data_IF_364128037696
#
_entry.id   IF_364128037696
#
_cell.length_a   1.000
_cell.length_b   1.000
_cell.length_c   1.000
_cell.angle_alpha   90.00
_cell.angle_beta   90.00
_cell.angle_gamma   90.00
#
_symmetry.space_group_name_H-M   'P 1'
#
loop_
_entity.id
_entity.type
_entity.pdbx_description
1 polymer ?
#
# COMPACT_ATOMS: atom_id res chain seq x y z
N UNK A 1 -1.30 56.95 18.47
CA UNK A 1 -0.79 55.89 18.81
C UNK A 1 -1.44 54.77 18.38
N UNK A 2 -1.70 54.07 17.50
CA UNK A 2 -2.42 52.82 17.24
C UNK A 2 -1.21 51.47 16.71
N UNK A 3 -1.83 50.36 17.77
CA UNK A 3 -1.39 48.94 17.96
C UNK A 3 -2.03 48.41 16.66
N UNK A 4 -1.54 47.99 15.77
CA UNK A 4 -2.19 46.94 14.74
C UNK A 4 -1.38 45.52 15.47
N UNK A 5 -2.27 44.60 15.96
CA UNK A 5 -2.36 43.43 16.48
C UNK A 5 -2.31 42.46 14.98
N UNK A 6 -1.26 42.28 14.50
CA UNK A 6 -1.35 41.07 13.08
C UNK A 6 -1.83 39.92 14.11
N UNK A 7 -2.55 39.24 14.05
CA UNK A 7 -2.96 37.17 14.92
C UNK A 7 -2.91 36.97 13.09
N UNK A 8 -1.35 36.05 13.09
CA UNK A 8 -1.09 35.32 12.06
C UNK A 8 -1.46 34.42 12.66
N UNK A 9 -2.53 33.69 11.86
CA UNK A 9 -3.33 32.02 12.11
C UNK A 9 -1.95 31.80 11.54
N UNK A 10 -1.23 31.20 11.81
CA UNK A 10 -0.05 29.61 11.82
C UNK A 10 -1.64 28.58 11.43
N UNK A 11 -2.08 28.22 10.73
CA UNK A 11 -2.93 27.08 10.47
C UNK A 11 -2.06 25.80 10.19
N UNK A 12 -1.20 25.04 11.16
CA UNK A 12 -0.49 24.51 11.66
C UNK A 12 -0.46 23.26 10.18
N UNK A 13 0.38 23.07 9.09
CA UNK A 13 0.27 22.01 8.51
C UNK A 13 0.41 20.50 8.98
N UNK A 14 0.29 20.45 10.52
CA UNK A 14 -0.08 19.19 11.12
C UNK A 14 -1.41 18.57 11.38
N UNK A 15 -2.49 19.04 9.97
CA UNK A 15 -3.73 18.65 10.67
C UNK A 15 -4.28 17.62 9.31
N UNK A 16 -3.31 18.12 8.18
CA UNK A 16 -3.43 17.38 7.10
C UNK A 16 -2.99 16.26 6.58
N UNK A 17 -1.81 15.75 7.44
CA UNK A 17 -1.01 14.66 7.53
C UNK A 17 -1.59 13.57 8.84
N UNK A 18 -2.22 14.30 9.38
CA UNK A 18 -3.20 13.13 10.33
C UNK A 18 -4.26 12.51 9.86
N UNK A 19 -4.97 13.11 8.71
CA UNK A 19 -5.94 13.24 8.03
C UNK A 19 -5.52 11.85 7.18
N UNK A 20 -4.55 11.81 6.38
CA UNK A 20 -4.24 10.81 5.67
C UNK A 20 -4.23 9.25 6.34
N UNK A 21 -3.77 9.90 7.61
CA UNK A 21 -3.38 8.43 8.11
C UNK A 21 -4.78 7.63 8.33
N UNK A 22 -5.73 7.90 8.56
CA UNK A 22 -6.92 7.62 9.00
C UNK A 22 -8.00 7.31 8.16
N UNK A 23 -7.55 7.22 7.04
CA UNK A 23 -7.95 6.75 5.77
C UNK A 23 -7.29 5.28 5.47
N UNK A 24 -6.18 5.31 5.34
CA UNK A 24 -5.38 3.56 4.82
C UNK A 24 -6.05 2.46 5.96
N UNK A 25 -6.75 1.24 4.83
CA UNK A 25 -6.73 0.18 5.50
C UNK A 25 -8.33 0.12 6.41
N UNK A 26 -9.22 1.16 5.73
CA UNK A 26 -10.76 1.18 6.11
C UNK A 26 -11.76 -0.11 5.84
N UNK A 27 -11.26 -0.36 4.89
CA UNK A 27 -11.92 -1.99 4.17
C UNK A 27 -10.87 -3.31 4.18
N UNK A 28 -12.11 -4.03 3.53
CA UNK A 28 -10.72 -5.16 2.55
C UNK A 28 -11.25 -5.33 1.70
N UNK A 29 -11.39 -4.53 0.68
CA UNK A 29 -11.31 -4.41 -0.70
C UNK A 29 -10.15 -4.60 -1.43
N UNK A 30 -9.84 -5.55 -2.40
CA UNK A 30 -8.55 -5.57 -2.98
C UNK A 30 -8.77 -4.29 -3.83
N UNK A 31 -9.25 -3.40 -4.12
CA UNK A 31 -9.27 -2.24 -5.07
C UNK A 31 -8.71 -0.94 -3.97
N UNK A 32 -7.93 -0.34 -3.99
CA UNK A 32 -7.16 0.66 -3.35
C UNK A 32 -8.49 1.76 -3.52
N UNK A 33 -8.65 2.74 -2.15
CA UNK A 33 -8.60 3.72 -2.31
C UNK A 33 -7.91 4.67 -2.38
N UNK A 34 -8.60 6.33 -2.56
CA UNK A 34 -7.80 7.45 -3.48
C UNK A 34 -6.42 7.66 -2.39
N UNK A 35 -6.86 8.05 -1.19
CA UNK A 35 -5.36 7.82 0.13
C UNK A 35 -4.84 7.19 0.05
N UNK A 36 -5.15 5.51 0.14
CA UNK A 36 -4.41 4.49 0.00
C UNK A 36 -3.07 4.50 -1.19
N UNK A 37 -3.90 4.86 -2.54
CA UNK A 37 -3.37 4.71 -3.87
C UNK A 37 -1.82 6.45 -3.73
N UNK A 38 -2.57 7.10 -3.22
CA UNK A 38 -1.55 8.01 -3.07
C UNK A 38 -0.54 8.09 -1.95
N UNK A 39 -0.78 7.36 -0.86
CA UNK A 39 0.37 6.62 0.14
C UNK A 39 0.96 6.06 -0.55
N UNK A 40 0.44 4.91 -1.47
CA UNK A 40 1.92 4.05 -1.84
C UNK A 40 2.56 4.23 -3.02
N UNK A 41 1.86 5.28 -4.01
CA UNK A 41 2.75 5.64 -4.48
C UNK A 41 3.82 6.77 -4.55
N UNK A 42 3.71 7.69 -2.78
CA UNK A 42 4.42 8.26 -2.39
C UNK A 42 5.53 6.68 -1.58
N UNK A 43 5.32 6.04 -0.94
CA UNK A 43 6.27 5.24 -0.35
C UNK A 43 7.00 3.92 -1.17
N UNK A 44 5.98 3.68 -1.90
CA UNK A 44 6.84 2.53 -2.85
C UNK A 44 7.09 2.76 -4.71
N UNK A 45 6.80 3.90 -4.89
CA UNK A 45 7.34 4.45 -6.61
C UNK A 45 8.48 5.75 -6.65
N UNK A 46 9.52 4.75 -7.12
CA UNK A 46 10.60 5.52 -6.99
C UNK A 46 10.54 6.03 -8.48
N UNK A 47 11.47 7.10 -8.62
CA UNK A 47 11.89 8.06 -9.83
C UNK A 47 11.93 6.68 -11.00
N UNK A 48 11.43 6.83 -12.05
CA UNK A 48 10.97 6.15 -13.48
C UNK A 48 10.39 4.51 -13.21
N UNK A 49 9.85 4.35 -12.46
CA UNK A 49 8.72 3.59 -11.90
C UNK A 49 7.45 4.19 -13.14
N UNK A 50 6.91 3.36 -13.90
CA UNK A 50 5.73 3.49 -14.13
C UNK A 50 4.69 2.93 -13.88
N UNK A 51 4.63 2.29 -12.66
CA UNK A 51 3.35 1.75 -12.10
C UNK A 51 2.70 2.92 -11.30
N UNK A 52 1.41 3.24 -11.31
CA UNK A 52 0.66 3.64 -10.70
C UNK A 52 -0.69 3.36 -10.00
N UNK A 53 -0.32 3.13 -8.66
CA UNK A 53 -1.49 2.88 -7.75
C UNK A 53 -2.76 3.34 -7.89
N UNK A 54 -3.05 4.05 -8.33
CA UNK A 54 -4.85 4.80 -8.20
C UNK A 54 -5.54 3.82 -9.21
N UNK A 55 -6.72 3.17 -8.16
CA UNK A 55 -7.97 2.38 -8.41
C UNK A 55 -7.11 1.08 -8.33
N UNK A 56 -5.81 0.68 -8.47
CA UNK A 56 -4.97 -0.71 -8.07
C UNK A 56 -5.95 -1.46 -7.63
N UNK A 57 -5.84 -2.62 -8.16
CA UNK A 57 -6.33 -4.02 -7.67
C UNK A 57 -5.00 -4.52 -7.11
N UNK A 58 -5.15 -4.53 -5.33
CA UNK A 58 -3.60 -5.21 -5.01
C UNK A 58 -3.96 -6.41 -4.02
N UNK A 59 -3.07 -7.42 -4.23
CA UNK A 59 -2.66 -8.55 -3.03
C UNK A 59 -1.62 -7.52 -2.53
N UNK A 60 -2.04 -8.08 -0.54
CA UNK A 60 -1.07 -7.73 0.07
C UNK A 60 -0.27 -9.24 0.70
N UNK A 61 0.49 -9.26 0.54
CA UNK A 61 1.78 -10.78 1.17
C UNK A 61 2.69 -10.49 2.08
N UNK A 62 2.57 -11.17 3.09
CA UNK A 62 3.71 -11.07 4.27
C UNK A 62 4.41 -12.30 4.64
N UNK A 63 5.06 -12.73 5.67
CA UNK A 63 6.13 -13.53 6.08
C UNK A 63 7.29 -13.75 5.71
N UNK A 64 8.50 -14.29 6.12
CA UNK A 64 9.35 -14.30 5.75
C UNK A 64 10.13 -14.83 4.55
N UNK A 65 9.30 -15.52 4.23
CA UNK A 65 8.66 -16.14 2.55
C UNK A 65 8.33 -16.22 1.85
N UNK A 66 7.19 -14.66 1.63
CA UNK A 66 6.58 -14.44 0.86
C UNK A 66 5.44 -14.91 0.57
N UNK A 67 4.57 -16.17 1.10
CA UNK A 67 3.71 -16.57 0.88
C UNK A 67 2.28 -16.49 1.63
N UNK A 68 2.15 -15.89 2.31
CA UNK A 68 1.24 -15.54 2.91
C UNK A 68 0.38 -14.53 2.58
N UNK A 69 -0.73 -14.71 1.83
CA UNK A 69 -1.66 -13.43 0.97
C UNK A 69 -2.28 -12.52 2.73
N UNK A 70 -2.46 -11.22 3.07
CA UNK A 70 -3.20 -11.21 4.15
C UNK A 70 -4.35 -10.03 3.41
N UNK A 71 -5.34 -9.44 4.14
CA UNK A 71 -5.94 -8.76 3.92
C UNK A 71 -5.51 -7.32 4.11
N UNK A 72 -6.01 -5.99 3.46
CA UNK A 72 -5.80 -4.70 3.24
C UNK A 72 -5.66 -4.39 4.62
N UNK A 73 -6.65 -3.84 5.19
CA UNK A 73 -6.68 -3.78 6.68
C UNK A 73 -5.61 -4.41 7.46
N UNK A 74 -5.36 -5.58 7.80
CA UNK A 74 -3.92 -6.21 8.29
C UNK A 74 -2.88 -5.59 7.77
N UNK A 75 -2.40 -5.63 6.48
CA UNK A 75 -1.47 -4.89 5.87
C UNK A 75 -0.90 -3.56 6.38
N UNK A 76 -2.10 -2.98 6.73
CA UNK A 76 -1.61 -1.19 7.05
C UNK A 76 -1.64 -1.28 8.46
N UNK A 77 -2.68 -1.75 9.27
CA UNK A 77 -2.62 -1.37 10.80
C UNK A 77 -1.43 -2.73 11.18
N UNK A 78 -1.22 -3.61 10.70
CA UNK A 78 0.10 -4.06 11.30
C UNK A 78 1.23 -4.03 11.16
N UNK A 79 1.49 -3.82 9.47
CA UNK A 79 2.56 -3.70 8.79
C UNK A 79 3.10 -2.49 8.67
N UNK A 80 2.17 -1.82 8.58
CA UNK A 80 2.97 -0.41 8.19
C UNK A 80 2.59 0.94 8.94
N UNK A 81 1.43 1.30 9.31
CA UNK A 81 1.06 2.55 10.35
C UNK A 81 2.07 2.47 11.82
N UNK A 82 2.45 1.11 12.43
CA UNK A 82 3.58 1.09 13.68
C UNK A 82 4.88 1.27 13.12
N UNK A 83 5.07 1.43 12.39
CA UNK A 83 6.18 1.93 12.03
C UNK A 83 6.39 3.54 11.36
N UNK A 84 5.70 3.58 10.66
CA UNK A 84 5.39 5.40 10.14
C UNK A 84 5.06 6.13 11.43
N UNK A 85 3.98 6.28 12.45
CA UNK A 85 3.99 6.12 13.66
C UNK A 85 5.75 6.77 14.27
N UNK A 86 6.30 5.83 14.31
CA UNK A 86 7.40 5.86 14.69
C UNK A 86 8.47 6.48 14.32
N UNK A 87 8.48 6.98 12.92
CA UNK A 87 9.15 7.47 12.03
C UNK A 87 10.77 6.66 11.32
N UNK A 88 10.04 5.32 11.35
CA UNK A 88 10.60 4.13 10.49
C UNK A 88 9.96 3.80 9.63
N UNK A 89 10.55 3.54 8.35
CA UNK A 89 10.30 2.93 7.32
C UNK A 89 10.05 1.52 6.97
N UNK A 90 9.05 1.28 7.08
CA UNK A 90 8.66 0.35 6.86
C UNK A 90 8.91 -0.96 5.39
N UNK A 91 9.41 -1.98 5.94
CA UNK A 91 10.00 -2.93 4.97
C UNK A 91 9.04 -3.51 3.70
N UNK A 92 9.06 -3.21 3.48
CA UNK A 92 7.68 -2.89 1.59
C UNK A 92 8.10 -2.72 0.93
N UNK A 93 7.72 -3.43 -0.76
CA UNK A 93 8.04 -3.25 -1.93
C UNK A 93 6.55 -4.10 -2.57
N UNK A 94 7.23 -3.70 -4.27
CA UNK A 94 5.69 -4.03 -4.84
C UNK A 94 6.53 -4.80 -6.01
N UNK A 95 5.62 -5.73 -6.48
CA UNK A 95 6.17 -6.35 -8.19
C UNK A 95 4.54 -5.99 -8.73
N UNK A 96 4.54 -5.38 -9.91
CA UNK A 96 3.64 -5.34 -11.11
C UNK A 96 3.31 -6.35 -11.61
N UNK A 97 2.39 -6.49 -11.85
CA UNK A 97 1.83 -8.22 -12.32
C UNK A 97 1.72 -7.90 -14.33
N UNK A 98 2.20 -8.55 -15.35
CA UNK A 98 1.96 -8.23 -16.27
C UNK A 98 0.58 -8.68 -16.62
N UNK A 99 0.21 -8.77 -18.38
CA UNK A 99 -1.06 -8.88 -18.68
C UNK A 99 -1.31 -10.49 -18.37
N UNK A 100 -0.56 -11.29 -18.56
CA UNK A 100 -0.75 -12.50 -18.51
C UNK A 100 -1.27 -12.96 -16.90
N UNK A 101 -0.38 -11.98 -15.97
CA UNK A 101 -0.22 -12.74 -14.74
C UNK A 101 -1.74 -12.11 -14.41
N UNK A 102 -1.87 -10.63 -14.46
CA UNK A 102 -3.00 -10.25 -14.47
C UNK A 102 -4.90 -10.89 -14.90
N UNK A 103 -4.51 -11.53 -16.00
CA UNK A 103 -5.77 -12.44 -16.32
C UNK A 103 -5.87 -13.77 -14.86
N UNK A 104 -4.43 -14.72 -14.92
CA UNK A 104 -4.61 -15.37 -14.03
C UNK A 104 -4.87 -15.57 -12.84
N UNK A 105 -4.39 -14.04 -11.78
CA UNK A 105 -4.73 -13.68 -10.88
C UNK A 105 -6.18 -13.38 -10.62
N UNK A 106 -6.95 -13.39 -11.84
CA UNK A 106 -8.13 -12.99 -11.72
C UNK A 106 -8.46 -11.06 -11.30
N UNK A 107 -7.36 -10.15 -12.32
CA UNK A 107 -7.52 -8.73 -12.21
C UNK A 107 -6.95 -8.36 -11.50
N UNK A 108 -5.92 -9.09 -10.88
CA UNK A 108 -4.70 -8.11 -9.75
C UNK A 108 -3.76 -7.23 -10.64
N UNK A 109 -3.24 -6.46 -10.36
CA UNK A 109 -2.48 -5.14 -10.81
C UNK A 109 -0.84 -5.21 -10.32
N UNK A 110 -0.72 -5.48 -9.23
CA UNK A 110 0.04 -5.91 -8.46
C UNK A 110 0.11 -6.41 -7.29
N UNK A 111 1.54 -6.97 -6.65
CA UNK A 111 1.62 -7.72 -5.21
C UNK A 111 2.72 -6.79 -5.05
N UNK A 112 1.96 -6.46 -3.40
CA UNK A 112 2.64 -5.55 -2.32
C UNK A 112 3.06 -6.86 -1.44
N UNK A 113 4.45 -6.57 -1.35
CA UNK A 113 5.17 -7.65 0.20
C UNK A 113 5.52 -6.62 1.13
N UNK A 114 5.32 -7.13 2.08
CA UNK A 114 5.85 -6.47 3.22
C UNK A 114 6.36 -7.72 4.41
N UNK A 115 7.44 -7.29 4.83
CA UNK A 115 8.65 -7.94 6.39
C UNK A 115 8.85 -9.75 5.58
N UNK A 116 9.43 -9.89 3.72
CA UNK A 116 9.50 -10.63 3.42
C UNK A 116 10.96 -10.71 2.97
N UNK A 117 11.82 -11.93 3.46
CA UNK A 117 13.35 -11.58 3.20
C UNK A 117 13.71 -12.51 2.04
N UNK A 118 12.91 -13.90 1.23
CA UNK A 118 13.20 -14.63 0.74
C UNK A 118 12.09 -14.77 -0.42
N UNK A 119 12.11 -13.76 -1.60
CA UNK A 119 11.25 -13.86 -2.62
C UNK A 119 12.22 -14.48 -3.80
N UNK A 120 11.44 -14.97 -4.57
CA UNK A 120 11.91 -15.88 -5.59
C UNK A 120 10.85 -15.28 -6.38
N UNK A 121 10.94 -15.38 -8.54
CA UNK A 121 10.41 -15.28 -9.36
C UNK A 121 9.32 -16.60 -8.99
N UNK A 122 9.79 -17.87 -9.00
CA UNK A 122 8.61 -18.86 -8.79
C UNK A 122 7.57 -18.85 -7.43
N UNK A 123 7.87 -18.15 -6.39
CA UNK A 123 6.63 -17.65 -5.80
C UNK A 123 5.69 -16.92 -6.00
N UNK A 124 6.19 -15.73 -6.88
CA UNK A 124 5.57 -15.07 -7.66
C UNK A 124 4.45 -15.86 -8.46
N UNK A 125 4.62 -16.83 -9.30
CA UNK A 125 3.97 -17.42 -10.46
C UNK A 125 2.41 -18.46 -9.29
N UNK A 126 3.34 -18.95 -8.04
CA UNK A 126 2.39 -19.53 -7.21
C UNK A 126 1.75 -18.32 -6.71
N UNK A 127 2.26 -17.57 -5.94
CA UNK A 127 1.03 -16.30 -5.90
C UNK A 127 0.22 -15.91 -6.55
N UNK A 128 0.52 -15.75 -7.56
CA UNK A 128 -0.63 -15.07 -9.19
C UNK A 128 -1.67 -16.13 -9.14
N UNK A 129 -1.20 -17.98 -9.14
CA UNK A 129 -2.54 -18.32 -9.58
C UNK A 129 -3.14 -18.98 -8.23
N UNK A 130 -2.86 -18.82 -7.33
CA UNK A 130 -3.44 -18.78 -5.46
C UNK A 130 -4.60 -17.54 -5.62
N UNK A 131 -4.34 -16.21 -6.13
CA UNK A 131 -5.31 -15.40 -6.19
C UNK A 131 -6.64 -15.61 -6.84
N UNK A 132 -5.63 -16.38 -7.89
CA UNK A 132 -6.70 -16.41 -9.31
C UNK A 132 -8.09 -17.48 -8.66
N UNK A 133 -7.82 -18.52 -7.88
CA UNK A 133 -8.28 -19.83 -7.27
C UNK A 133 -9.16 -19.19 -5.90
N UNK A 134 -9.03 -17.38 -5.48
CA UNK A 134 -9.66 -17.04 -4.66
C UNK A 134 -10.95 -16.24 -5.05
N UNK A 135 -10.99 -15.98 -6.04
CA UNK A 135 -12.42 -15.32 -7.04
C UNK A 135 -13.37 -16.03 -7.27
N UNK A 136 -13.28 -17.72 -7.04
CA UNK A 136 -14.63 -18.45 -7.32
C UNK A 136 -15.22 -18.96 -6.05
N UNK A 137 -15.44 -18.18 -5.26
CA UNK A 137 -16.47 -18.55 -3.96
C UNK A 137 -17.13 -17.15 -3.85
#
# INVERSE_FOLDING_TARGET
MIRLVFILFFISPLLLASQEMDRLGLDNSSVLNEDESVFLNKLLVQQGDRFDFTNAKIAFVTGSAGTKIVDKQYYFDKLILPFIEKDVEPSTFYKQLDDEEKDISGGYDAIVFAWVKWYTDGKKDNLVKKLGRKGEY
#
